data_IF_421541906525
#
_entry.id   IF_421541906525
#
_cell.length_a   1.000
_cell.length_b   1.000
_cell.length_c   1.000
_cell.angle_alpha   90.00
_cell.angle_beta   90.00
_cell.angle_gamma   90.00
#
_symmetry.space_group_name_H-M   'P 1'
#
loop_
_entity.id
_entity.type
_entity.pdbx_description
1 polymer ?
#
# COMPACT_ATOMS: atom_id res chain seq x y z
N UNK A 1 1.16 15.51 16.41
CA UNK A 1 1.49 14.24 16.36
C UNK A 1 1.71 13.16 17.11
N UNK A 2 0.81 12.73 18.04
CA UNK A 2 1.26 11.15 18.50
C UNK A 2 1.28 9.97 17.55
N UNK A 3 2.35 10.28 16.62
CA UNK A 3 2.46 8.71 15.77
C UNK A 3 2.50 7.54 16.82
N UNK A 4 1.55 6.88 16.85
CA UNK A 4 1.44 5.59 17.33
C UNK A 4 2.70 4.51 17.01
N UNK A 5 3.96 5.00 17.77
CA UNK A 5 5.37 4.12 18.02
C UNK A 5 5.11 3.08 18.73
N UNK A 6 5.33 1.87 18.38
CA UNK A 6 5.09 0.46 19.31
C UNK A 6 5.73 1.06 20.95
N UNK A 7 5.08 0.75 21.76
CA UNK A 7 5.85 0.70 23.23
C UNK A 7 7.12 0.23 22.99
N UNK A 8 7.45 -0.85 22.20
CA UNK A 8 9.30 -1.43 22.17
C UNK A 8 10.22 -0.24 22.06
N UNK A 9 9.62 -0.08 20.35
CA UNK A 9 10.04 0.86 19.82
C UNK A 9 10.55 1.72 20.40
N UNK A 10 9.41 2.87 21.32
CA UNK A 10 9.82 3.73 22.26
C UNK A 10 10.78 3.29 23.99
N UNK A 11 11.07 2.63 24.62
CA UNK A 11 11.69 2.10 25.13
C UNK A 11 13.30 1.76 24.50
N UNK A 12 13.35 1.77 23.33
CA UNK A 12 14.98 1.30 22.65
C UNK A 12 15.10 2.85 22.45
N UNK A 13 14.35 3.50 21.83
CA UNK A 13 15.06 5.23 21.65
C UNK A 13 15.38 5.78 23.07
N UNK A 14 14.65 5.21 24.25
CA UNK A 14 14.88 6.04 25.77
C UNK A 14 16.48 5.67 25.66
N UNK A 15 16.71 4.29 26.00
CA UNK A 15 17.64 3.57 26.00
C UNK A 15 18.66 4.34 25.25
N UNK A 16 18.56 4.41 24.18
CA UNK A 16 19.78 4.72 22.89
C UNK A 16 19.96 6.24 23.18
N UNK A 17 19.31 7.13 23.37
CA UNK A 17 19.39 8.57 23.95
C UNK A 17 20.27 8.85 25.67
N UNK A 18 19.97 7.67 26.43
CA UNK A 18 20.74 7.67 27.57
C UNK A 18 22.62 6.98 27.39
N UNK A 19 22.66 6.11 26.78
CA UNK A 19 23.78 5.91 26.06
C UNK A 19 24.23 6.96 25.15
N UNK A 20 23.81 7.40 24.50
CA UNK A 20 24.61 8.75 24.10
C UNK A 20 25.10 9.79 25.00
N UNK A 21 24.05 10.03 26.04
CA UNK A 21 24.64 11.06 26.62
C UNK A 21 25.57 10.69 27.66
N UNK A 22 25.63 9.00 28.01
CA UNK A 22 26.98 8.53 28.72
C UNK A 22 27.92 8.74 27.57
N UNK A 23 27.86 8.04 26.60
CA UNK A 23 29.02 8.19 25.74
C UNK A 23 29.58 9.79 25.34
N UNK A 24 28.41 10.88 25.06
CA UNK A 24 29.22 12.63 24.97
C UNK A 24 29.51 12.45 26.26
N UNK A 25 29.13 12.31 27.18
CA UNK A 25 29.94 12.61 28.36
C UNK A 25 31.43 12.15 28.43
N UNK A 26 31.91 11.05 27.88
CA UNK A 26 32.84 10.35 28.27
C UNK A 26 33.83 10.42 26.97
N UNK A 27 33.32 10.69 26.07
CA UNK A 27 34.63 11.46 24.68
C UNK A 27 34.35 12.96 25.03
N UNK A 28 36.24 13.00 24.67
CA UNK A 28 36.41 14.73 24.98
C UNK A 28 36.15 15.80 24.43
N UNK A 29 35.94 16.98 24.45
CA UNK A 29 35.22 17.83 23.64
C UNK A 29 35.88 18.20 22.44
N UNK A 30 37.29 18.11 22.49
CA UNK A 30 38.17 18.14 20.89
C UNK A 30 37.87 16.90 19.95
N UNK A 31 37.62 15.87 20.47
CA UNK A 31 36.98 14.65 19.55
C UNK A 31 35.70 14.88 19.24
N UNK A 32 34.35 15.35 20.26
CA UNK A 32 33.61 15.52 19.45
C UNK A 32 33.78 16.60 18.44
N UNK A 33 34.17 17.15 18.44
CA UNK A 33 34.27 18.40 17.48
C UNK A 33 35.17 17.76 16.14
N UNK A 34 35.84 16.93 16.12
CA UNK A 34 36.24 16.35 14.80
C UNK A 34 35.45 15.34 14.37
N UNK A 35 34.85 14.55 15.02
CA UNK A 35 33.28 13.75 14.78
C UNK A 35 32.29 14.82 13.76
N UNK A 36 31.91 16.11 14.79
CA UNK A 36 30.47 17.36 14.30
C UNK A 36 31.13 17.87 13.26
N UNK A 37 32.62 18.00 12.81
CA UNK A 37 32.79 18.11 11.50
C UNK A 37 33.38 17.98 10.32
N UNK A 38 33.25 16.50 10.68
CA UNK A 38 33.16 15.49 9.61
C UNK A 38 31.36 15.29 8.85
N UNK A 39 30.77 15.70 9.76
CA UNK A 39 29.06 16.02 8.82
C UNK A 39 28.74 17.13 8.67
N UNK A 40 30.02 18.32 8.28
CA UNK A 40 29.57 19.17 7.90
C UNK A 40 29.25 19.14 6.09
N UNK A 41 28.28 19.30 5.85
CA UNK A 41 28.22 19.49 3.91
C UNK A 41 29.08 19.78 3.41
N UNK A 42 29.50 19.11 2.64
CA UNK A 42 31.31 20.05 1.80
C UNK A 42 30.07 20.71 1.13
N UNK A 43 30.86 22.44 0.81
CA UNK A 43 31.01 23.42 0.00
C UNK A 43 30.53 23.17 -1.48
N UNK A 44 29.47 23.39 -2.13
CA UNK A 44 28.86 23.19 -3.66
C UNK A 44 30.13 23.87 -4.35
N UNK A 45 30.86 23.15 -5.22
CA UNK A 45 31.30 24.05 -5.74
C UNK A 45 30.67 24.04 -7.02
N UNK A 46 30.35 25.33 -7.67
CA UNK A 46 29.66 26.36 -8.55
C UNK A 46 30.37 25.21 -9.86
N UNK A 47 29.25 24.73 -10.77
CA UNK A 47 30.00 23.94 -11.74
C UNK A 47 30.19 22.41 -11.74
N UNK A 48 30.07 22.01 -10.73
CA UNK A 48 29.91 20.47 -11.16
C UNK A 48 29.02 20.04 -10.86
N UNK A 49 27.98 18.99 -11.12
CA UNK A 49 26.99 18.49 -11.12
C UNK A 49 27.81 17.21 -10.40
N UNK A 50 26.84 17.37 -8.28
CA UNK A 50 27.17 16.40 -7.73
C UNK A 50 26.73 15.13 -7.96
N UNK A 51 27.48 14.19 -7.85
CA UNK A 51 27.08 12.65 -7.92
C UNK A 51 26.06 12.06 -7.37
N UNK A 52 25.13 11.57 -7.82
CA UNK A 52 23.86 10.81 -6.88
C UNK A 52 24.04 10.70 -5.47
N UNK A 53 23.65 10.79 -4.99
CA UNK A 53 23.96 10.22 -2.78
C UNK A 53 23.68 8.60 -3.50
N UNK A 54 22.78 8.49 -3.99
CA UNK A 54 22.72 6.95 -3.88
C UNK A 54 23.72 6.17 -4.71
N UNK A 55 24.36 6.59 -5.57
CA UNK A 55 25.44 5.80 -5.98
C UNK A 55 26.63 5.80 -5.24
N UNK A 56 27.27 7.06 -4.36
CA UNK A 56 28.44 7.00 -3.38
C UNK A 56 27.73 5.84 -2.33
N UNK A 57 26.68 5.83 -1.76
CA UNK A 57 25.64 5.54 -0.69
C UNK A 57 26.28 3.93 -1.16
N UNK A 58 25.46 3.28 -2.59
CA UNK A 58 25.48 2.01 -2.84
C UNK A 58 27.14 1.45 -2.62
N UNK A 59 27.83 2.38 -3.23
CA UNK A 59 29.40 1.78 -3.50
C UNK A 59 30.03 1.40 -2.13
N UNK A 60 29.68 2.51 -1.51
CA UNK A 60 30.18 2.04 0.45
C UNK A 60 29.43 0.60 0.38
N UNK A 61 28.09 0.83 0.64
CA UNK A 61 27.72 -0.23 1.26
C UNK A 61 27.97 -1.35 0.60
N UNK A 62 28.73 -2.06 -0.59
CA UNK A 62 29.07 -2.73 -1.50
C UNK A 62 30.62 -3.41 -0.66
N UNK A 63 31.40 -2.09 -0.85
CA UNK A 63 32.30 -2.27 -0.18
C UNK A 63 32.98 -2.88 1.33
N UNK A 64 32.12 -2.51 1.61
CA UNK A 64 32.19 -2.52 3.39
C UNK A 64 31.34 -3.61 3.51
N UNK A 65 30.58 -4.31 2.87
CA UNK A 65 29.40 -5.69 3.11
C UNK A 65 31.22 -6.72 2.42
N UNK A 66 31.25 -6.45 1.44
CA UNK A 66 32.58 -7.16 0.82
C UNK A 66 33.87 -7.51 1.98
N UNK A 67 34.31 -6.58 2.27
CA UNK A 67 35.29 -6.62 3.28
C UNK A 67 35.29 -7.02 4.67
N UNK A 68 33.72 -6.67 5.07
CA UNK A 68 33.13 -7.79 6.18
C UNK A 68 32.86 -9.62 6.10
N UNK A 69 32.34 -9.71 4.37
CA UNK A 69 31.48 -11.26 4.09
C UNK A 69 33.03 -11.61 4.33
N UNK A 70 34.18 -10.97 3.18
CA UNK A 70 35.61 -12.03 3.07
C UNK A 70 36.21 -12.14 4.77
N UNK A 71 36.22 -11.20 5.49
CA UNK A 71 36.79 -11.16 6.74
C UNK A 71 36.11 -12.45 7.45
N UNK A 72 34.87 -12.58 7.76
CA UNK A 72 33.92 -12.89 8.37
C UNK A 72 33.89 -14.71 7.71
N UNK A 73 34.02 -14.73 6.25
CA UNK A 73 34.31 -16.18 6.17
C UNK A 73 35.90 -16.83 6.16
N UNK A 74 36.58 -15.80 5.93
CA UNK A 74 38.30 -16.48 6.84
C UNK A 74 38.59 -16.71 8.00
N UNK A 75 37.78 -16.26 8.79
CA UNK A 75 37.77 -16.77 10.26
C UNK A 75 36.73 -17.60 10.76
N UNK A 76 36.29 -18.08 9.23
CA UNK A 76 35.43 -19.05 9.61
C UNK A 76 33.94 -18.79 10.48
N UNK A 77 33.11 -17.63 10.81
CA UNK A 77 32.11 -17.16 11.59
C UNK A 77 31.12 -17.56 10.53
N UNK A 78 30.05 -17.94 11.07
CA UNK A 78 28.37 -18.52 10.70
C UNK A 78 28.28 -17.34 10.42
N UNK A 79 28.07 -16.50 9.61
CA UNK A 79 27.56 -15.31 8.84
C UNK A 79 26.50 -15.26 7.43
N UNK A 80 25.35 -14.94 7.73
CA UNK A 80 24.77 -14.72 6.76
C UNK A 80 25.33 -13.53 5.81
N UNK A 81 25.10 -13.48 4.63
CA UNK A 81 25.70 -12.66 3.38
C UNK A 81 24.58 -11.60 3.47
N UNK A 82 23.45 -12.11 3.74
CA UNK A 82 22.08 -10.72 3.56
C UNK A 82 21.98 -10.17 4.76
N UNK A 83 22.12 -10.38 6.29
CA UNK A 83 22.27 -10.43 7.33
C UNK A 83 23.32 -9.24 7.26
N UNK A 84 24.75 -9.40 6.82
CA UNK A 84 25.55 -8.52 6.63
C UNK A 84 25.24 -7.32 5.92
N UNK A 85 24.84 -7.42 4.68
CA UNK A 85 24.46 -6.35 3.70
C UNK A 85 23.47 -5.40 4.25
N UNK A 86 22.04 -6.09 4.96
CA UNK A 86 21.40 -5.41 5.75
C UNK A 86 22.10 -4.50 6.84
N UNK A 87 22.80 -5.18 7.35
CA UNK A 87 23.38 -4.38 8.52
C UNK A 87 24.47 -2.84 8.18
N UNK A 88 25.10 -3.68 7.40
CA UNK A 88 26.06 -2.58 6.56
C UNK A 88 25.10 -1.22 5.52
N UNK A 89 23.80 -1.93 5.39
CA UNK A 89 23.31 -0.62 4.86
C UNK A 89 22.37 0.44 5.94
N UNK A 90 21.68 -0.35 7.18
CA UNK A 90 21.46 0.34 7.89
C UNK A 90 22.24 1.31 8.67
N UNK A 91 23.78 0.73 8.85
CA UNK A 91 24.92 1.58 9.48
C UNK A 91 25.34 3.33 8.71
N UNK A 92 25.29 2.35 7.51
CA UNK A 92 25.36 3.80 6.32
C UNK A 92 24.68 4.81 6.58
N UNK A 93 23.19 4.72 6.63
CA UNK A 93 22.19 5.26 6.71
C UNK A 93 22.32 6.01 7.67
N UNK A 94 22.78 5.73 9.13
CA UNK A 94 22.68 5.87 10.20
C UNK A 94 23.75 7.32 10.69
N UNK A 95 25.10 7.01 9.66
CA UNK A 95 26.36 7.62 9.75
C UNK A 95 26.23 8.91 8.93
N UNK A 96 25.26 8.53 7.64
CA UNK A 96 24.48 9.66 7.12
C UNK A 96 23.68 10.81 7.35
N UNK A 97 23.29 10.51 8.78
CA UNK A 97 22.58 11.54 9.86
C UNK A 97 21.21 11.34 9.23
N UNK A 98 20.73 10.32 7.98
CA UNK A 98 18.81 10.39 7.69
C UNK A 98 18.68 9.78 9.02
N UNK A 99 18.77 9.59 10.05
CA UNK A 99 17.92 9.24 10.88
C UNK A 99 17.42 10.19 11.79
N UNK A 100 16.73 11.21 11.50
CA UNK A 100 16.10 12.09 12.16
C UNK A 100 14.91 11.90 13.53
N UNK A 101 15.30 12.43 13.92
CA UNK A 101 14.67 12.24 16.14
C UNK A 101 12.92 12.04 15.63
N UNK A 102 12.42 11.66 14.67
CA UNK A 102 11.24 11.32 14.37
C UNK A 102 11.27 10.48 13.50
N UNK A 103 11.97 10.34 12.58
CA UNK A 103 12.12 9.19 11.38
C UNK A 103 12.48 7.76 12.07
N UNK A 104 13.97 7.97 12.72
CA UNK A 104 14.65 7.11 13.67
C UNK A 104 13.68 5.53 14.73
N UNK A 105 12.72 6.72 14.80
CA UNK A 105 12.00 5.37 15.46
C UNK A 105 10.88 4.33 14.71
N UNK A 106 10.46 4.84 13.20
CA UNK A 106 10.11 4.27 13.02
C UNK A 106 11.47 3.23 11.83
N UNK A 107 12.05 3.63 11.84
CA UNK A 107 13.62 2.92 11.08
C UNK A 107 14.07 1.84 11.77
N UNK A 108 14.02 2.16 12.79
CA UNK A 108 14.41 1.38 14.35
C UNK A 108 13.37 0.25 14.17
N UNK A 109 12.09 0.46 14.39
CA UNK A 109 11.17 -0.50 14.28
C UNK A 109 11.09 -1.39 13.18
N UNK A 110 11.23 -0.52 11.92
CA UNK A 110 11.78 -1.65 10.96
C UNK A 110 12.85 -2.65 10.93
N UNK A 111 13.97 -2.06 11.42
CA UNK A 111 15.10 -3.28 11.48
C UNK A 111 14.74 -3.99 12.48
N UNK A 112 13.97 -4.08 13.39
CA UNK A 112 13.03 -4.97 14.60
C UNK A 112 12.40 -5.95 14.10
N UNK A 113 11.46 -5.08 13.06
CA UNK A 113 10.59 -6.25 12.43
C UNK A 113 11.23 -7.01 11.88
N UNK A 114 12.16 -6.49 10.59
CA UNK A 114 13.18 -7.56 10.33
C UNK A 114 14.00 -8.88 10.70
N UNK A 115 14.51 -8.36 11.56
CA UNK A 115 15.23 -9.07 12.58
C UNK A 115 14.48 -10.13 13.04
N UNK A 116 13.67 -9.66 14.03
CA UNK A 116 12.34 -10.52 14.25
C UNK A 116 11.76 -11.37 13.35
N UNK A 117 11.57 -11.32 12.36
CA UNK A 117 10.85 -12.28 11.17
C UNK A 117 11.92 -13.42 10.72
N UNK A 118 13.10 -12.81 10.62
CA UNK A 118 14.58 -13.81 10.81
C UNK A 118 14.63 -14.75 11.60
N UNK A 119 14.44 -14.47 12.92
CA UNK A 119 14.12 -14.89 14.12
C UNK A 119 13.33 -16.21 14.31
N UNK A 120 12.30 -15.71 13.91
CA UNK A 120 10.71 -16.09 14.13
C UNK A 120 11.03 -17.54 12.99
N UNK A 121 11.47 -17.56 11.83
CA UNK A 121 11.11 -17.96 10.69
C UNK A 121 12.49 -18.93 10.85
N UNK A 122 13.35 -18.64 11.36
CA UNK A 122 14.56 -19.73 11.73
C UNK A 122 13.94 -21.12 13.09
N UNK A 123 13.17 -20.18 14.00
CA UNK A 123 12.20 -20.54 14.97
C UNK A 123 11.73 -21.70 14.49
N UNK A 124 10.79 -21.12 13.57
CA UNK A 124 9.66 -21.93 13.00
C UNK A 124 10.32 -23.16 12.12
N UNK A 125 11.62 -23.12 11.62
CA UNK A 125 11.43 -23.74 11.15
C UNK A 125 12.68 -25.40 11.72
N UNK A 126 13.35 -24.78 12.82
CA UNK A 126 13.77 -25.91 13.60
C UNK A 126 12.87 -26.66 14.16
N UNK A 127 11.67 -25.50 14.74
CA UNK A 127 11.04 -26.44 15.63
C UNK A 127 10.07 -27.37 14.98
N UNK A 128 9.89 -27.15 13.33
CA UNK A 128 8.98 -28.33 12.56
C UNK A 128 10.18 -29.31 12.00
N UNK A 129 11.37 -28.85 11.96
CA UNK A 129 12.55 -29.89 11.82
C UNK A 129 12.82 -31.16 12.76
N UNK A 130 12.33 -30.14 14.04
CA UNK A 130 12.78 -31.32 15.31
C UNK A 130 11.50 -32.26 15.50
N UNK A 131 10.15 -31.59 15.19
CA UNK A 131 9.04 -32.59 15.31
C UNK A 131 9.23 -33.74 13.86
N UNK A 132 9.18 -33.42 12.41
CA UNK A 132 9.86 -34.20 12.00
C UNK A 132 10.84 -35.54 11.86
N UNK A 133 11.82 -34.67 13.07
CA UNK A 133 13.08 -35.61 13.28
C UNK A 133 12.18 -36.68 14.16
N UNK A 134 11.53 -36.24 15.58
CA UNK A 134 11.02 -37.30 16.37
C UNK A 134 10.13 -38.62 15.85
N UNK A 135 9.26 -38.14 14.73
CA UNK A 135 8.14 -38.78 14.05
C UNK A 135 9.14 -39.48 13.34
N UNK A 136 10.04 -39.72 12.60
CA UNK A 136 11.00 -40.27 11.94
C UNK A 136 11.80 -40.80 13.04
N UNK A 137 11.90 -40.89 13.77
CA UNK A 137 13.14 -41.49 14.91
C UNK A 137 12.10 -42.71 15.38
N UNK A 138 10.96 -42.71 15.57
CA UNK A 138 9.87 -43.40 16.29
C UNK A 138 8.99 -44.20 15.16
N UNK A 139 8.91 -43.67 14.10
CA UNK A 139 7.92 -44.20 12.80
C UNK A 139 9.27 -45.33 11.88
N UNK A 140 10.26 -45.01 12.16
CA UNK A 140 11.39 -45.71 11.17
C UNK A 140 11.43 -45.15 9.86
N UNK A 141 11.67 -46.17 8.73
CA UNK A 141 11.73 -45.67 7.27
C UNK A 141 10.23 -45.45 6.72
N UNK A 142 9.36 -46.10 7.22
CA UNK A 142 7.88 -45.51 6.85
C UNK A 142 7.57 -44.10 6.86
N UNK A 143 7.68 -43.95 8.32
CA UNK A 143 7.42 -42.48 8.90
C UNK A 143 8.09 -41.18 7.62
N UNK A 144 9.24 -41.61 7.24
CA UNK A 144 10.44 -40.96 6.45
C UNK A 144 9.47 -40.73 4.76
N UNK A 145 9.43 -42.03 4.32
CA UNK A 145 8.65 -42.43 3.51
C UNK A 145 7.49 -41.54 3.25
N UNK A 146 6.45 -41.78 4.24
CA UNK A 146 4.76 -40.89 4.27
C UNK A 146 5.22 -39.84 4.64
N UNK A 147 6.14 -39.13 5.28
CA UNK A 147 6.49 -37.50 5.67
C UNK A 147 6.93 -36.45 3.72
N UNK A 148 7.96 -37.55 3.57
CA UNK A 148 8.32 -37.74 2.12
C UNK A 148 7.67 -37.28 0.61
N UNK A 149 6.44 -38.14 0.62
CA UNK A 149 5.36 -38.26 -0.45
C UNK A 149 4.12 -36.99 0.04
N UNK A 150 4.31 -36.72 1.78
CA UNK A 150 3.44 -35.79 2.11
C UNK A 150 3.98 -34.24 1.64
N UNK A 151 5.14 -33.99 1.71
CA UNK A 151 5.74 -32.48 1.50
C UNK A 151 5.61 -32.82 -0.12
N UNK A 152 6.22 -33.33 -1.10
CA UNK A 152 6.18 -33.55 -2.30
C UNK A 152 5.16 -33.32 -2.56
N UNK A 153 3.63 -34.06 -2.19
CA UNK A 153 2.06 -33.70 -2.39
C UNK A 153 1.83 -32.27 -2.28
N UNK A 154 2.54 -31.41 -1.13
CA UNK A 154 1.91 -30.01 -0.38
C UNK A 154 2.70 -29.07 -1.45
N UNK A 155 3.87 -29.55 -1.75
CA UNK A 155 4.88 -28.98 -2.98
C UNK A 155 3.89 -28.79 -4.25
N UNK A 156 3.55 -30.02 -5.18
CA UNK A 156 2.92 -30.15 -6.06
C UNK A 156 1.56 -29.10 -6.19
N UNK A 157 1.09 -29.62 -5.26
CA UNK A 157 -0.21 -28.82 -4.55
C UNK A 157 -0.33 -27.75 -4.54
N UNK A 158 0.50 -27.25 -3.99
CA UNK A 158 0.93 -25.61 -3.82
C UNK A 158 1.37 -24.82 -5.63
N UNK A 159 2.19 -25.53 -5.83
CA UNK A 159 2.49 -25.32 -7.27
C UNK A 159 1.74 -25.22 -8.01
N UNK A 160 0.66 -26.21 -8.21
CA UNK A 160 -0.36 -26.14 -8.76
C UNK A 160 -1.52 -25.35 -8.98
N UNK A 161 -1.91 -24.90 -7.53
CA UNK A 161 -2.32 -23.70 -6.93
C UNK A 161 -1.90 -22.38 -7.70
N UNK A 162 -0.90 -21.95 -7.35
CA UNK A 162 -0.24 -20.81 -7.43
C UNK A 162 -0.04 -20.97 -9.09
N UNK A 163 0.32 -22.10 -10.39
CA UNK A 163 0.05 -22.48 -11.27
C UNK A 163 -1.66 -21.93 -11.98
N UNK A 164 -2.32 -22.72 -11.16
CA UNK A 164 -4.05 -22.35 -11.95
C UNK A 164 -4.26 -20.93 -11.80
N UNK A 165 -3.43 -20.17 -10.93
CA UNK A 165 -3.85 -18.71 -10.85
C UNK A 165 -3.17 -18.15 -11.72
N UNK A 166 -2.03 -18.76 -12.78
CA UNK A 166 -1.19 -18.22 -13.69
C UNK A 166 -1.35 -18.70 -14.97
N UNK A 167 -2.12 -20.02 -14.89
CA UNK A 167 -2.41 -20.54 -16.15
C UNK A 167 -3.55 -20.64 -16.50
N UNK A 168 -4.61 -19.96 -15.65
CA UNK A 168 -6.03 -18.95 -16.65
C UNK A 168 -5.18 -18.01 -17.47
N UNK A 169 -4.13 -16.97 -17.24
CA UNK A 169 -4.03 -16.63 -17.80
C UNK A 169 -2.74 -16.72 -19.04
N UNK A 170 -2.54 -17.95 -19.11
CA UNK A 170 -1.46 -18.06 -20.14
C UNK A 170 -1.66 -19.13 -21.14
N UNK A 171 -2.96 -19.63 -21.45
CA UNK A 171 -3.46 -20.10 -22.46
C UNK A 171 -4.46 -19.16 -22.91
N UNK A 172 -5.10 -18.14 -22.94
CA UNK A 172 -5.22 -17.13 -23.44
C UNK A 172 -4.31 -16.21 -23.73
N UNK A 173 -3.03 -16.41 -23.03
CA UNK A 173 -1.92 -15.07 -23.59
C UNK A 173 -1.27 -15.80 -25.22
N UNK A 174 -2.13 -16.39 -25.71
CA UNK A 174 -1.86 -16.09 -27.47
C UNK A 174 -2.75 -15.33 -27.66
N UNK A 175 -4.37 -14.83 -27.31
CA UNK A 175 -4.99 -13.70 -27.83
C UNK A 175 -4.16 -12.66 -27.66
N UNK A 176 -4.22 -12.22 -28.16
CA UNK A 176 -3.83 -10.93 -28.75
C UNK A 176 -4.79 -9.85 -27.46
N UNK A 177 -3.88 -8.85 -27.17
CA UNK A 177 -4.16 -8.11 -26.18
C UNK A 177 -4.73 -6.86 -26.51
N UNK A 178 -5.96 -7.26 -27.65
CA UNK A 178 -6.90 -6.10 -28.80
C UNK A 178 -7.23 -4.94 -27.70
N UNK A 179 -7.53 -4.24 -28.56
CA UNK A 179 -8.48 -2.62 -27.44
C UNK A 179 -9.59 -3.38 -27.34
N UNK A 180 -10.49 -4.53 -27.92
CA UNK A 180 -11.33 -4.76 -27.52
C UNK A 180 -12.08 -5.72 -26.32
N UNK A 181 -10.59 -6.46 -26.01
CA UNK A 181 -10.56 -7.25 -24.82
C UNK A 181 -10.50 -6.19 -23.63
N UNK A 182 -9.14 -5.20 -23.90
CA UNK A 182 -8.60 -4.16 -22.63
C UNK A 182 -9.85 -3.52 -22.53
N UNK A 183 -10.37 -3.26 -23.57
CA UNK A 183 -12.49 -2.44 -22.46
C UNK A 183 -12.96 -3.47 -21.90
N UNK A 184 -13.13 -4.62 -22.21
CA UNK A 184 -13.51 -6.05 -21.38
C UNK A 184 -13.25 -5.62 -19.87
N UNK A 185 -12.33 -5.82 -19.98
CA UNK A 185 -11.12 -5.87 -18.51
C UNK A 185 -10.92 -4.60 -18.04
N UNK A 186 -11.12 -3.40 -18.48
CA UNK A 186 -11.72 -2.33 -17.90
C UNK A 186 -12.83 -2.02 -17.58
N UNK A 187 -13.97 -2.33 -18.06
CA UNK A 187 -15.51 -2.23 -17.79
C UNK A 187 -15.44 -3.31 -15.95
N UNK A 188 -14.72 -4.30 -16.46
CA UNK A 188 -15.28 -5.46 -15.22
C UNK A 188 -14.22 -4.83 -14.00
N UNK A 189 -12.99 -4.27 -14.34
CA UNK A 189 -12.44 -3.77 -12.97
C UNK A 189 -12.63 -2.23 -12.63
N UNK A 190 -13.53 -1.42 -13.06
CA UNK A 190 -13.87 -0.68 -12.89
C UNK A 190 -14.96 -0.77 -11.75
N UNK A 191 -15.94 -1.36 -12.82
CA UNK A 191 -17.45 -2.16 -12.11
C UNK A 191 -16.90 -2.52 -10.57
N UNK A 192 -16.06 -3.49 -10.57
CA UNK A 192 -15.84 -4.19 -9.00
C UNK A 192 -15.38 -2.81 -8.17
N UNK A 193 -14.07 -2.08 -8.72
CA UNK A 193 -13.55 -1.29 -7.82
C UNK A 193 -14.50 -0.29 -7.14
N UNK A 194 -15.56 0.39 -8.19
CA UNK A 194 -16.63 1.34 -7.77
C UNK A 194 -17.66 1.07 -6.96
N UNK A 195 -18.42 -0.51 -6.93
CA UNK A 195 -18.80 -1.37 -5.97
C UNK A 195 -18.29 -1.55 -4.99
N UNK A 196 -16.42 -1.84 -4.37
CA UNK A 196 -16.17 -2.21 -2.93
C UNK A 196 -15.75 -1.22 -2.64
N UNK A 197 -15.63 -0.07 -3.49
CA UNK A 197 -15.48 1.74 -2.31
C UNK A 197 -16.38 1.54 -1.77
N UNK A 198 -17.68 1.67 -3.03
CA UNK A 198 -18.93 2.10 -2.09
C UNK A 198 -19.32 1.13 -0.92
N UNK A 199 -19.05 -0.03 -1.07
CA UNK A 199 -19.18 -1.08 0.31
C UNK A 199 -18.89 -0.67 1.36
N UNK A 200 -17.25 -0.43 1.13
CA UNK A 200 -16.52 0.00 2.01
C UNK A 200 -16.71 1.94 3.24
N UNK A 201 -17.63 2.14 2.18
CA UNK A 201 -17.72 3.89 2.35
C UNK A 201 -18.82 3.72 3.42
N UNK A 202 -19.88 2.95 2.73
CA UNK A 202 -21.07 2.36 3.51
C UNK A 202 -20.97 2.18 4.67
N UNK A 203 -20.03 1.24 5.01
CA UNK A 203 -19.89 0.40 6.34
C UNK A 203 -19.16 1.40 7.37
N UNK A 204 -18.46 2.39 6.51
CA UNK A 204 -17.74 3.50 7.41
C UNK A 204 -19.04 4.13 7.93
N UNK A 205 -19.93 4.65 7.36
CA UNK A 205 -20.93 5.51 7.64
C UNK A 205 -21.38 5.06 8.92
N UNK A 206 -22.26 3.67 8.54
CA UNK A 206 -23.11 3.48 9.21
C UNK A 206 -22.26 2.89 10.89
N UNK A 207 -20.89 2.27 10.94
CA UNK A 207 -20.47 1.67 12.21
C UNK A 207 -19.54 3.30 12.58
N UNK A 208 -19.54 4.72 11.65
CA UNK A 208 -18.86 5.18 12.68
C UNK A 208 -20.17 6.46 13.60
N UNK A 209 -21.29 6.12 12.75
CA UNK A 209 -22.82 6.81 13.37
C UNK A 209 -23.03 6.13 14.21
N UNK A 210 -22.53 4.47 14.27
CA UNK A 210 -23.19 3.42 15.41
C UNK A 210 -21.96 3.60 16.48
N UNK A 211 -20.70 4.40 16.38
CA UNK A 211 -19.93 4.03 17.62
C UNK A 211 -19.57 3.11 17.70
N UNK A 212 -18.99 2.11 16.69
CA UNK A 212 -18.94 0.78 16.75
C UNK A 212 -16.88 0.14 16.39
N UNK A 213 -16.58 0.48 17.39
CA UNK A 213 -14.92 0.52 16.80
C UNK A 213 -14.50 -0.67 16.51
N UNK A 214 -14.83 -1.69 16.81
CA UNK A 214 -14.17 -3.11 16.73
C UNK A 214 -14.81 -3.58 14.77
N UNK A 215 -15.88 -2.72 14.15
CA UNK A 215 -16.46 -3.23 12.97
C UNK A 215 -15.72 -2.07 12.68
N UNK A 216 -15.08 -0.93 12.91
CA UNK A 216 -14.38 -0.30 12.30
C UNK A 216 -12.98 -0.84 11.76
N UNK A 217 -12.57 -1.71 12.71
CA UNK A 217 -11.28 -2.09 12.69
C UNK A 217 -11.30 -3.18 11.23
N UNK A 218 -12.30 -4.02 11.51
CA UNK A 218 -12.66 -4.71 10.40
C UNK A 218 -12.68 -4.27 8.74
N UNK A 219 -13.99 -2.84 9.02
CA UNK A 219 -13.78 -1.99 8.02
C UNK A 219 -12.94 -1.47 7.40
N UNK A 220 -11.53 -1.23 8.29
CA UNK A 220 -10.05 -1.01 7.75
C UNK A 220 -9.28 -1.96 7.15
N UNK A 221 -9.38 -2.90 7.84
CA UNK A 221 -8.81 -4.30 6.78
C UNK A 221 -9.61 -4.57 5.27
N UNK A 222 -10.51 -4.33 5.18
CA UNK A 222 -11.09 -4.51 3.90
C UNK A 222 -11.04 -3.32 3.40
N UNK A 223 -10.78 -1.72 3.20
CA UNK A 223 -10.22 -0.84 2.90
C UNK A 223 -9.07 -1.52 2.62
N UNK A 224 -8.12 -1.54 2.96
CA UNK A 224 -6.82 -2.18 2.65
C UNK A 224 -6.46 -3.33 1.79
N UNK A 225 -8.24 -4.16 1.53
CA UNK A 225 -7.81 -4.85 0.63
C UNK A 225 -8.29 -4.85 -0.83
N UNK A 226 -9.05 -3.43 -0.85
CA UNK A 226 -9.69 -2.69 -1.95
C UNK A 226 -8.35 -1.96 -2.50
N UNK A 227 -7.61 -1.48 -1.64
CA UNK A 227 -5.67 -1.02 -1.89
C UNK A 227 -5.25 -2.07 -2.84
N UNK A 228 -5.21 -2.94 -2.07
CA UNK A 228 -4.11 -3.97 -2.47
C UNK A 228 -4.74 -5.13 -3.88
N UNK A 229 -6.14 -4.75 -4.05
CA UNK A 229 -6.69 -5.15 -5.00
C UNK A 229 -6.51 -4.05 -6.85
N UNK A 230 -6.54 -2.83 -6.12
CA UNK A 230 -6.35 -1.92 -6.90
C UNK A 230 -4.87 -1.93 -7.39
N UNK A 231 -3.88 -2.06 -6.24
CA UNK A 231 -2.25 -2.28 -6.85
C UNK A 231 -2.07 -3.76 -7.98
N UNK A 232 -2.56 -4.47 -7.71
CA UNK A 232 -2.85 -6.02 -8.31
C UNK A 232 -3.42 -5.43 -9.82
N UNK A 233 -4.42 -4.87 -10.16
CA UNK A 233 -5.11 -4.46 -11.10
C UNK A 233 -3.92 -3.47 -12.30
N UNK A 234 -3.45 -2.79 -11.39
CA UNK A 234 -1.98 -2.37 -12.44
C UNK A 234 -1.06 -3.53 -12.88
N UNK A 235 -0.81 -4.79 -12.20
CA UNK A 235 0.14 -5.54 -12.78
C UNK A 235 0.08 -6.19 -13.98
N UNK A 236 -1.80 -6.46 -14.49
CA UNK A 236 -2.09 -6.76 -15.40
C UNK A 236 -1.41 -5.95 -16.64
N UNK A 237 -1.46 -4.64 -16.63
CA UNK A 237 -0.46 -3.88 -17.65
C UNK A 237 0.19 -3.97 -17.82
N UNK A 238 1.47 -4.57 -17.20
CA UNK A 238 2.38 -4.92 -17.41
C UNK A 238 3.07 -6.27 -17.85
N UNK A 239 1.80 -7.50 -17.45
CA UNK A 239 1.89 -8.47 -18.23
C UNK A 239 1.72 -7.79 -19.56
N UNK A 240 0.42 -7.40 -20.00
CA UNK A 240 0.36 -6.90 -21.24
C UNK A 240 1.27 -6.11 -21.99
N UNK A 241 2.22 -5.50 -21.63
CA UNK A 241 3.44 -4.97 -22.44
C UNK A 241 4.18 -6.16 -22.54
N UNK A 242 4.65 -7.18 -21.69
CA UNK A 242 5.22 -7.91 -21.34
C UNK A 242 4.68 -9.27 -23.03
N UNK A 243 3.51 -9.05 -23.12
CA UNK A 243 3.57 -10.15 -23.95
C UNK A 243 3.35 -10.01 -25.37
N UNK A 244 3.50 -8.61 -25.60
CA UNK A 244 3.95 -8.39 -27.14
C UNK A 244 4.48 -7.37 -27.02
N UNK A 245 5.89 -7.54 -28.13
CA UNK A 245 6.35 -6.41 -28.12
C UNK A 245 6.26 -5.17 -28.97
N UNK A 246 5.56 -5.36 -29.99
CA UNK A 246 4.99 -4.64 -30.85
C UNK A 246 3.75 -4.26 -31.30
N UNK A 247 2.39 -4.28 -30.45
CA UNK A 247 1.46 -3.76 -30.57
C UNK A 247 0.88 -2.81 -31.72
N UNK A 248 -0.17 -2.63 -32.62
CA UNK A 248 -0.62 -2.10 -33.33
C UNK A 248 -0.78 -0.34 -32.23
N UNK A 249 -1.35 0.33 -33.02
CA UNK A 249 -1.70 1.60 -32.33
C UNK A 249 -2.72 1.95 -31.43
N UNK A 250 -3.59 1.07 -32.39
CA UNK A 250 -5.04 1.30 -31.28
C UNK A 250 -4.77 0.69 -30.00
N UNK A 251 -4.56 -0.52 -30.22
CA UNK A 251 -4.35 -1.59 -29.04
C UNK A 251 -3.17 -1.05 -27.68
N UNK A 252 -2.00 -0.35 -28.36
CA UNK A 252 -0.98 0.08 -27.72
C UNK A 252 -2.07 1.86 -27.07
N UNK A 253 -2.45 2.54 -27.28
CA UNK A 253 -3.16 3.69 -27.20
C UNK A 253 -4.34 3.06 -26.08
N UNK A 254 -4.85 1.62 -26.24
CA UNK A 254 -6.04 1.25 -25.15
C UNK A 254 -5.34 0.85 -24.02
N UNK A 255 -4.07 -0.06 -24.15
CA UNK A 255 -3.24 -0.53 -22.94
C UNK A 255 -2.93 0.95 -21.96
N UNK A 256 -2.77 1.96 -22.91
CA UNK A 256 -2.31 3.18 -21.70
C UNK A 256 -3.63 4.03 -20.97
N UNK A 257 -4.79 3.79 -21.96
CA UNK A 257 -5.94 4.20 -21.49
C UNK A 257 -5.98 3.45 -19.82
N UNK A 258 -6.28 2.21 -20.36
CA UNK A 258 -6.28 1.01 -19.15
C UNK A 258 -5.29 1.33 -17.71
N UNK A 259 -3.83 1.71 -18.44
CA UNK A 259 -3.08 2.10 -17.01
C UNK A 259 -3.31 3.39 -16.35
N UNK A 260 -4.32 4.24 -17.29
CA UNK A 260 -4.84 5.39 -16.31
C UNK A 260 -5.66 5.17 -15.67
N UNK A 261 -6.83 4.47 -15.68
CA UNK A 261 -7.52 3.85 -14.88
C UNK A 261 -7.70 3.33 -13.98
N UNK A 262 -6.49 2.19 -13.80
CA UNK A 262 -6.07 2.06 -12.43
C UNK A 262 -5.57 2.67 -11.97
N UNK A 263 -4.51 3.57 -12.60
CA UNK A 263 -3.78 4.55 -11.46
C UNK A 263 -4.89 5.44 -10.74
N UNK A 264 -5.86 6.07 -11.71
CA UNK A 264 -6.99 6.62 -10.73
C UNK A 264 -7.78 5.39 -9.66
N UNK A 265 -7.95 4.06 -9.87
CA UNK A 265 -8.65 3.27 -8.72
C UNK A 265 -7.97 3.45 -7.49
N UNK A 266 -6.36 3.34 -8.07
CA UNK A 266 -5.53 3.42 -6.97
C UNK A 266 -5.73 4.64 -5.92
N UNK A 267 -5.69 5.77 -6.75
CA UNK A 267 -5.91 6.94 -5.85
C UNK A 267 -7.17 7.23 -4.83
N UNK A 268 -8.11 6.74 -5.32
CA UNK A 268 -9.23 6.91 -4.57
C UNK A 268 -9.36 5.42 -3.57
N UNK A 269 -8.83 4.33 -3.59
CA UNK A 269 -8.58 3.12 -2.87
C UNK A 269 -7.57 3.89 -1.22
N UNK A 270 -6.24 4.37 -2.02
CA UNK A 270 -5.88 4.79 -0.76
C UNK A 270 -6.17 6.04 -0.24
N UNK A 271 -6.91 6.91 -0.70
CA UNK A 271 -8.25 8.10 0.21
C UNK A 271 -9.15 7.27 0.86
N UNK A 272 -9.81 6.13 0.48
CA UNK A 272 -10.74 5.33 1.29
C UNK A 272 -9.84 4.41 2.18
N UNK A 273 -8.19 4.34 2.27
CA UNK A 273 -7.77 3.16 3.30
C UNK A 273 -7.34 4.69 4.64
N UNK A 274 -7.32 5.86 4.08
CA UNK A 274 -6.94 6.76 4.63
C UNK A 274 -8.14 7.32 5.67
N UNK A 275 -9.18 7.24 5.16
CA UNK A 275 -10.59 7.51 5.53
C UNK A 275 -10.89 6.36 6.74
N UNK A 276 -10.87 5.31 6.61
CA UNK A 276 -10.88 4.20 7.47
C UNK A 276 -10.37 3.94 8.46
N UNK A 277 -8.88 4.37 8.66
CA UNK A 277 -8.09 4.85 9.26
C UNK A 277 -8.45 5.79 10.60
N UNK A 278 -8.85 7.27 9.80
CA UNK A 278 -9.68 8.18 10.42
C UNK A 278 -10.65 8.16 11.29
N UNK A 279 -12.09 7.49 10.35
CA UNK A 279 -12.55 7.08 11.18
C UNK A 279 -12.73 6.11 12.15
N UNK A 280 -11.43 4.91 12.54
CA UNK A 280 -11.44 3.98 13.99
C UNK A 280 -11.04 5.02 14.38
N UNK A 281 -9.91 5.55 14.65
CA UNK A 281 -8.99 6.47 15.25
C UNK A 281 -9.80 7.64 15.65
N UNK A 282 -11.27 8.31 15.31
CA UNK A 282 -11.65 8.82 15.76
C UNK A 282 -12.85 8.22 16.76
N UNK A 283 -13.30 7.16 16.48
CA UNK A 283 -14.37 6.19 17.73
C UNK A 283 -13.45 5.72 19.03
N UNK A 284 -12.13 5.08 18.66
CA UNK A 284 -11.28 5.03 19.50
C UNK A 284 -10.97 6.06 20.24
N UNK A 285 -10.29 6.94 20.10
CA UNK A 285 -10.67 8.50 20.83
C UNK A 285 -11.79 8.93 21.31
N UNK A 286 -13.31 8.55 21.31
CA UNK A 286 -13.90 9.08 21.85
C UNK A 286 -14.19 10.20 20.99
N UNK A 287 -14.01 10.12 20.13
CA UNK A 287 -14.46 12.43 19.52
C UNK A 287 -16.20 11.85 19.42
N UNK A 288 -16.74 13.26 19.75
CA UNK A 288 -18.35 13.36 19.21
C UNK A 288 -18.14 13.03 17.64
N UNK A 289 -19.66 12.44 17.59
CA UNK A 289 -19.72 11.50 16.23
C UNK A 289 -20.58 13.49 15.22
N UNK A 290 -20.74 14.37 15.80
CA UNK A 290 -21.54 15.28 15.55
C UNK A 290 -22.96 15.59 15.41
N UNK A 291 -23.57 16.19 14.41
CA UNK A 291 -25.20 16.69 14.13
C UNK A 291 -25.51 15.42 13.35
N UNK A 292 -26.94 14.77 14.08
CA UNK A 292 -27.50 13.94 13.21
C UNK A 292 -27.86 13.99 11.71
N UNK A 293 -28.36 15.89 11.40
CA UNK A 293 -28.52 16.03 10.01
C UNK A 293 -27.10 16.04 9.32
N UNK A 294 -26.28 16.25 9.49
CA UNK A 294 -24.99 16.29 8.55
C UNK A 294 -24.51 14.98 8.39
N UNK A 295 -25.03 14.02 9.43
CA UNK A 295 -25.16 12.60 9.13
C UNK A 295 -25.93 12.20 8.14
N UNK A 296 -27.32 12.19 8.21
CA UNK A 296 -27.94 11.99 7.39
C UNK A 296 -28.15 12.13 6.01
N UNK A 297 -27.86 13.50 5.57
CA UNK A 297 -27.19 14.09 4.39
C UNK A 297 -26.01 13.48 3.63
N UNK A 298 -24.87 13.26 4.77
CA UNK A 298 -23.78 11.87 4.14
C UNK A 298 -24.55 10.83 3.63
N UNK A 299 -25.25 10.26 3.94
CA UNK A 299 -26.45 9.01 4.00
C UNK A 299 -26.80 9.18 2.78
N UNK A 300 -27.84 9.91 2.49
CA UNK A 300 -28.40 9.90 1.23
C UNK A 300 -27.62 10.52 0.25
N UNK A 301 -26.62 11.19 -0.20
CA UNK A 301 -25.42 11.58 -0.83
C UNK A 301 -24.93 10.04 -1.18
N UNK A 302 -24.45 8.88 -0.29
CA UNK A 302 -23.87 7.83 -0.36
C UNK A 302 -25.16 6.87 -1.20
N UNK A 303 -26.46 6.94 -0.91
CA UNK A 303 -27.42 6.15 -1.36
C UNK A 303 -27.79 6.74 -3.11
N UNK A 304 -27.89 7.57 -2.90
CA UNK A 304 -27.29 8.41 -4.46
C UNK A 304 -26.41 8.12 -5.31
N UNK A 305 -25.49 7.60 -5.01
CA UNK A 305 -23.77 7.18 -5.27
C UNK A 305 -24.00 6.18 -5.71
N UNK A 306 -25.07 5.15 -5.05
CA UNK A 306 -25.43 3.89 -5.31
C UNK A 306 -25.88 3.58 -6.33
N UNK A 307 -26.99 4.28 -6.48
CA UNK A 307 -28.24 4.28 -7.32
C UNK A 307 -27.61 4.65 -8.72
N UNK A 308 -26.26 5.47 -8.73
CA UNK A 308 -25.60 5.97 -9.93
C UNK A 308 -24.66 4.81 -10.50
N UNK A 309 -24.14 4.22 -9.41
CA UNK A 309 -22.82 2.84 -10.11
C UNK A 309 -23.90 2.15 -10.75
N UNK A 310 -25.06 1.44 -9.35
CA UNK A 310 -25.98 0.26 -9.89
C UNK A 310 -26.66 0.69 -10.97
N UNK A 311 -26.92 2.16 -11.71
CA UNK A 311 -27.60 2.59 -12.90
C UNK A 311 -26.36 2.23 -14.21
N UNK A 312 -24.70 2.00 -14.21
CA UNK A 312 -24.31 1.99 -14.87
C UNK A 312 -24.20 0.26 -15.65
N UNK A 313 -24.58 -0.96 -14.75
CA UNK A 313 -24.42 -1.58 -15.14
C UNK A 313 -25.69 -1.98 -16.04
N UNK A 314 -26.97 -1.09 -15.86
CA UNK A 314 -28.18 -1.24 -16.64
C UNK A 314 -27.82 -0.85 -18.08
N UNK A 315 -26.74 -0.28 -18.48
CA UNK A 315 -26.47 0.35 -19.29
C UNK A 315 -27.46 1.50 -19.76
N UNK A 316 -27.55 2.80 -19.25
CA UNK A 316 -28.46 3.73 -18.93
C UNK A 316 -27.79 4.64 -20.01
N UNK A 317 -28.84 5.90 -20.11
CA UNK A 317 -28.25 7.15 -21.50
C UNK A 317 -26.97 7.47 -20.48
N UNK A 318 -25.81 7.44 -20.99
CA UNK A 318 -24.73 8.21 -20.64
C UNK A 318 -24.70 9.54 -20.31
N UNK A 319 -25.45 10.24 -20.95
CA UNK A 319 -25.72 11.37 -21.04
C UNK A 319 -26.51 12.14 -19.51
N UNK A 320 -27.67 10.66 -19.04
CA UNK A 320 -27.98 10.98 -18.07
C UNK A 320 -27.82 10.60 -17.01
N UNK A 321 -26.50 9.43 -16.94
CA UNK A 321 -25.94 9.23 -15.56
C UNK A 321 -24.67 10.39 -15.91
N UNK A 322 -24.09 11.38 -16.42
CA UNK A 322 -23.29 12.57 -16.45
C UNK A 322 -24.10 13.34 -15.37
N UNK A 323 -25.58 13.79 -16.34
CA UNK A 323 -25.84 15.07 -15.91
C UNK A 323 -26.35 14.56 -13.45
N UNK A 324 -26.62 13.24 -13.48
CA UNK A 324 -26.92 13.03 -12.21
C UNK A 324 -25.12 12.86 -10.93
N UNK A 325 -23.97 12.58 -11.95
CA UNK A 325 -22.98 12.60 -11.33
C UNK A 325 -22.69 14.02 -11.14
N UNK A 326 -22.76 15.47 -11.92
CA UNK A 326 -22.54 16.71 -11.95
C UNK A 326 -23.38 17.17 -10.75
N UNK A 327 -24.91 16.45 -10.13
CA UNK A 327 -25.52 17.12 -9.34
C UNK A 327 -25.11 16.83 -8.38
N UNK A 328 -24.69 14.82 -7.84
CA UNK A 328 -24.04 14.50 -6.65
C UNK A 328 -23.18 15.82 -6.47
N UNK A 329 -22.28 16.22 -7.38
CA UNK A 329 -21.05 16.90 -6.96
C UNK A 329 -21.28 18.20 -5.94
N UNK A 330 -22.27 18.67 -7.19
CA UNK A 330 -22.86 20.42 -6.48
C UNK A 330 -23.83 20.10 -5.86
N UNK A 331 -23.88 18.32 -4.68
CA UNK A 331 -25.02 18.63 -3.38
C UNK A 331 -22.96 18.60 -2.42
N UNK A 332 -22.25 17.66 -2.95
CA UNK A 332 -21.21 17.47 -2.02
C UNK A 332 -20.49 18.68 -1.65
N UNK A 333 -20.58 19.60 -2.54
CA UNK A 333 -19.89 20.86 -2.22
C UNK A 333 -20.62 21.70 -1.57
N UNK A 334 -21.73 21.59 -1.90
CA UNK A 334 -22.74 22.37 -0.79
C UNK A 334 -22.60 22.43 0.65
N UNK A 335 -22.64 20.86 0.74
CA UNK A 335 -22.51 20.14 2.01
C UNK A 335 -20.92 20.77 2.81
N UNK A 336 -20.03 20.63 1.94
CA UNK A 336 -18.84 20.87 2.44
C UNK A 336 -18.71 22.15 2.76
N UNK A 337 -19.53 23.22 2.14
CA UNK A 337 -19.80 24.99 2.82
C UNK A 337 -20.30 24.67 3.86
N UNK A 338 -21.61 24.24 4.33
CA UNK A 338 -21.95 24.21 4.73
C UNK A 338 -21.81 23.66 6.48
N UNK A 339 -20.78 22.93 6.43
CA UNK A 339 -19.53 21.67 7.12
C UNK A 339 -18.93 23.31 7.79
N UNK A 340 -17.96 23.58 6.73
CA UNK A 340 -17.09 25.24 7.10
C UNK A 340 -17.98 26.03 7.81
N UNK A 341 -19.28 26.56 7.40
CA UNK A 341 -19.94 27.52 8.14
C UNK A 341 -20.30 27.11 9.74
N UNK A 342 -20.63 25.46 9.56
CA UNK A 342 -21.16 25.21 11.24
C UNK A 342 -20.06 25.33 12.09
N UNK A 343 -18.42 25.27 12.07
CA UNK A 343 -17.51 25.22 13.15
C UNK A 343 -17.29 26.11 13.66
N UNK A 344 -17.24 27.98 12.87
CA UNK A 344 -17.02 28.64 13.84
C UNK A 344 -18.12 28.60 14.76
N UNK A 345 -19.28 28.52 14.85
CA UNK A 345 -20.44 28.30 15.07
C UNK A 345 -20.28 27.30 16.49
N UNK A 346 -19.49 26.70 16.44
CA UNK A 346 -19.19 25.72 17.88
C UNK A 346 -20.11 24.85 17.94
N UNK A 347 -20.88 24.18 16.84
CA UNK A 347 -21.71 23.31 16.64
C UNK A 347 -21.05 22.18 16.58
N UNK A 348 -19.82 22.22 16.21
CA UNK A 348 -19.10 21.35 16.01
C UNK A 348 -17.99 20.67 16.19
N UNK A 349 -16.90 20.04 16.51
CA UNK A 349 -15.80 19.92 16.84
C UNK A 349 -14.58 20.01 15.77
N UNK A 350 -13.44 20.26 15.92
CA UNK A 350 -12.85 20.59 14.90
C UNK A 350 -12.22 19.35 14.00
N UNK A 351 -11.85 17.97 14.87
CA UNK A 351 -11.91 16.97 14.69
C UNK A 351 -13.02 16.05 13.75
N UNK A 352 -14.11 16.79 14.15
CA UNK A 352 -15.76 15.86 13.79
C UNK A 352 -15.36 16.53 12.64
N UNK A 353 -15.68 17.85 12.25
CA UNK A 353 -15.17 18.58 10.58
C UNK A 353 -14.78 17.93 9.58
N UNK A 354 -13.11 17.91 10.24
CA UNK A 354 -12.00 17.28 9.46
C UNK A 354 -12.62 15.98 8.93
N UNK A 355 -13.16 14.81 9.94
CA UNK A 355 -13.55 13.58 9.68
C UNK A 355 -14.96 13.73 8.13
N UNK A 356 -15.40 14.35 8.68
CA UNK A 356 -16.99 14.54 7.39
C UNK A 356 -16.38 14.91 6.08
N UNK A 357 -15.30 16.36 6.70
CA UNK A 357 -15.03 17.07 5.27
C UNK A 357 -14.50 15.41 4.26
N UNK A 358 -13.02 15.07 5.08
CA UNK A 358 -12.26 13.86 4.54
C UNK A 358 -13.32 12.63 4.03
N UNK A 359 -14.20 12.43 4.90
CA UNK A 359 -15.15 11.65 3.63
C UNK A 359 -16.21 12.23 2.56
N UNK A 360 -16.36 13.42 2.17
CA UNK A 360 -17.39 14.00 1.34
C UNK A 360 -15.99 14.38 0.17
N UNK A 361 -14.63 14.47 0.81
CA UNK A 361 -13.16 13.96 -0.30
C UNK A 361 -13.50 12.56 -0.99
N UNK A 362 -13.65 12.10 -0.35
CA UNK A 362 -13.51 10.71 -1.05
C UNK A 362 -14.76 9.99 -1.68
N UNK A 363 -16.36 10.90 -1.06
CA UNK A 363 -17.12 10.54 -2.17
C UNK A 363 -17.24 11.10 -3.64
N UNK A 364 -16.46 12.96 -3.50
CA UNK A 364 -16.33 13.25 -4.37
C UNK A 364 -15.33 12.48 -5.59
N UNK A 365 -13.90 12.36 -4.95
CA UNK A 365 -13.30 11.22 -5.57
C UNK A 365 -13.76 10.47 -6.35
N UNK A 366 -14.83 9.43 -5.70
CA UNK A 366 -15.41 8.02 -6.46
C UNK A 366 -16.19 8.66 -7.42
N UNK A 367 -16.85 9.66 -7.44
CA UNK A 367 -17.82 10.17 -8.36
C UNK A 367 -17.27 10.61 -9.72
N UNK A 368 -16.04 11.42 -9.88
CA UNK A 368 -14.90 11.96 -10.78
C UNK A 368 -14.10 10.53 -11.32
N UNK A 369 -13.92 9.12 -10.30
CA UNK A 369 -13.14 7.97 -11.08
C UNK A 369 -14.75 7.52 -11.70
N UNK A 370 -15.58 7.59 -11.56
CA UNK A 370 -17.12 7.01 -11.81
C UNK A 370 -16.60 8.15 -13.76
N UNK A 371 -16.89 9.05 -13.43
CA UNK A 371 -16.62 9.78 -14.58
C UNK A 371 -15.66 9.55 -15.59
N UNK A 372 -14.41 9.47 -15.05
CA UNK A 372 -13.26 9.56 -15.92
C UNK A 372 -13.21 7.96 -16.30
N UNK A 373 -13.63 7.22 -15.94
CA UNK A 373 -13.65 5.56 -16.55
C UNK A 373 -14.68 5.83 -17.25
N UNK A 374 -16.20 6.29 -17.09
CA UNK A 374 -16.76 5.99 -18.80
C UNK A 374 -16.44 7.04 -19.70
N UNK A 375 -15.63 7.72 -19.46
CA UNK A 375 -14.78 8.57 -20.76
C UNK A 375 -13.75 7.36 -21.35
N UNK A 376 -12.85 6.93 -20.17
CA UNK A 376 -12.22 6.34 -20.93
C UNK A 376 -12.30 4.83 -21.28
N UNK A 377 -13.30 4.37 -21.57
CA UNK A 377 -14.39 3.21 -22.07
C UNK A 377 -14.84 3.70 -23.28
N UNK A 378 -15.51 4.62 -22.97
CA UNK A 378 -16.03 5.40 -24.85
C UNK A 378 -14.77 5.51 -25.33
N UNK A 379 -13.75 5.75 -25.42
CA UNK A 379 -12.62 5.75 -26.13
C UNK A 379 -11.94 4.91 -26.20
N UNK A 380 -11.97 3.65 -25.40
CA UNK A 380 -11.52 2.12 -26.15
C UNK A 380 -12.26 1.59 -26.58
N UNK A 381 -13.82 1.59 -26.76
CA UNK A 381 -14.86 1.29 -27.76
C UNK A 381 -14.89 1.83 -28.97
N UNK A 382 -14.57 3.26 -28.86
CA UNK A 382 -13.86 3.75 -30.14
C UNK A 382 -12.81 3.59 -31.31
N UNK A 383 -11.60 3.03 -30.28
CA UNK A 383 -10.48 2.48 -31.03
C UNK A 383 -10.60 0.98 -30.79
N UNK A 384 -11.51 0.38 -30.18
CA UNK A 384 -12.11 -0.95 -30.96
C UNK A 384 -12.95 -1.49 -32.41
N UNK A 385 -13.39 -0.19 -32.66
CA UNK A 385 -14.22 0.12 -34.03
C UNK A 385 -13.86 0.61 -35.00
N UNK A 386 -12.53 1.41 -34.88
CA UNK A 386 -11.93 2.11 -35.66
C UNK A 386 -10.76 0.75 -36.18
N UNK A 387 -10.25 -0.09 -35.32
CA UNK A 387 -9.57 -1.10 -35.64
C UNK A 387 -10.31 -2.56 -36.45
N UNK A 388 -11.61 -2.44 -36.44
CA UNK A 388 -11.93 -3.69 -37.21
C UNK A 388 -12.46 -2.91 -38.58
N UNK A 389 -12.66 -1.81 -38.63
CA UNK A 389 -13.03 -0.93 -39.85
C UNK A 389 -11.57 -0.86 -40.67
N UNK A 390 -10.45 -0.90 -40.31
CA UNK A 390 -9.35 -1.00 -41.23
C UNK A 390 -8.84 -2.27 -41.47
#
# INVERSE_FOLDING_TARGET
>A
MKAGASAPGRMIVRGAMGLGKVISQIIPMPMQRGIASRFEPLPVVKGEIPLPFDYVRASINLIVSAILIASATSLKLPLSTTYVTFMVAMGSSFADGAWDRESAVYRISGVLTVISGWFLTALSASSLAAVVAVLVFWGGEAAAIILGFGAIFLLVRSNLKTREDDVTLSDESRSVYDAAYVGQLLSKHVQKSLSETLRVLSRIHENFTADRERELTKVKASATDVFEDAIEARSVYYRMVAAEAAPSKADFDARYLYLRACTNTREVSRSLQNLAKLARDHVANRHRVGSNEITNDIGTLVADIRTLVNAREDHADVTALRNRAADVITRIEDLQRRLMEAQPRGSMTIRCCEFHLSYLLVLRELVNHYEIASLLEEQIDALARGAKAA
#
